data_IF_650675745559
#
_entry.id   IF_650675745559
#
_cell.length_a   1.000
_cell.length_b   1.000
_cell.length_c   1.000
_cell.angle_alpha   90.00
_cell.angle_beta   90.00
_cell.angle_gamma   90.00
#
_symmetry.space_group_name_H-M   'P 1'
#
loop_
_entity.id
_entity.type
_entity.pdbx_description
1 polymer ?
#
# COMPACT_ATOMS: atom_id res chain seq x y z
N UNK A 1 11.69 -9.82 6.95
CA UNK A 1 10.55 -10.23 5.73
C UNK A 1 10.11 -11.24 5.69
N UNK A 2 8.53 -11.65 5.88
CA UNK A 2 8.10 -13.16 5.86
C UNK A 2 7.72 -13.43 4.44
N UNK A 3 7.06 -14.50 3.97
CA UNK A 3 5.75 -14.26 2.65
C UNK A 3 4.80 -13.57 2.60
N UNK A 4 4.12 -13.46 3.58
CA UNK A 4 3.20 -12.99 3.39
C UNK A 4 2.98 -11.53 3.55
N UNK A 5 4.35 -10.85 4.11
CA UNK A 5 4.51 -9.57 4.08
C UNK A 5 5.12 -9.11 3.17
N UNK A 6 6.08 -9.85 2.23
CA UNK A 6 6.30 -9.65 0.74
C UNK A 6 5.72 -9.66 0.09
N UNK A 7 4.26 -10.50 0.16
CA UNK A 7 3.03 -10.76 -1.02
C UNK A 7 2.39 -9.43 -0.66
N UNK A 8 1.87 -8.92 0.58
CA UNK A 8 1.13 -7.40 1.04
C UNK A 8 2.17 -6.58 0.07
N UNK A 9 3.33 -6.56 0.19
CA UNK A 9 4.51 -5.61 -0.39
C UNK A 9 3.98 -5.35 -1.82
N UNK A 10 4.60 -6.59 -2.52
CA UNK A 10 3.97 -7.03 -3.98
C UNK A 10 2.57 -6.18 -4.16
N UNK A 11 1.21 -6.53 -3.65
CA UNK A 11 -0.10 -6.39 -4.18
C UNK A 11 -0.08 -4.68 -3.84
N UNK A 12 0.35 -4.01 -2.95
CA UNK A 12 0.34 -2.12 -2.48
C UNK A 12 1.18 -2.14 -4.01
N UNK A 13 2.38 -2.36 -4.22
CA UNK A 13 3.26 -2.00 -5.21
C UNK A 13 2.24 -1.92 -6.82
N UNK A 14 1.62 -3.12 -7.13
CA UNK A 14 1.20 -3.14 -8.26
C UNK A 14 -0.08 -2.67 -7.96
N UNK A 15 -1.54 -2.17 -6.76
CA UNK A 15 -2.42 -1.14 -7.43
C UNK A 15 -1.50 0.07 -7.30
N UNK A 16 -0.52 0.52 -6.97
CA UNK A 16 -0.01 1.59 -7.28
C UNK A 16 0.50 1.92 -9.13
N UNK A 17 1.12 0.65 -9.53
CA UNK A 17 1.76 0.42 -11.06
C UNK A 17 0.25 0.77 -11.91
N UNK A 18 -0.47 0.20 -11.22
CA UNK A 18 -1.97 0.04 -11.94
C UNK A 18 -3.32 1.27 -12.18
N UNK A 19 -2.93 2.19 -11.68
CA UNK A 19 -3.56 3.28 -12.02
C UNK A 19 -3.46 3.73 -13.42
N UNK A 20 -4.45 3.78 -14.09
CA UNK A 20 -4.12 4.38 -15.21
C UNK A 20 -4.02 6.09 -14.95
N UNK A 21 -4.44 6.31 -14.66
CA UNK A 21 -4.73 8.07 -14.14
C UNK A 21 -4.24 9.10 -13.15
N UNK A 22 -2.96 9.52 -13.63
CA UNK A 22 -2.13 10.35 -12.34
C UNK A 22 -2.59 11.52 -11.68
N UNK A 23 -3.52 11.45 -11.42
CA UNK A 23 -4.22 12.66 -10.79
C UNK A 23 -4.72 11.38 -9.39
N UNK A 24 -4.34 11.77 -8.39
CA UNK A 24 -4.86 11.38 -6.62
C UNK A 24 -4.78 9.93 -6.94
N UNK A 25 -3.92 9.34 -7.52
CA UNK A 25 -2.69 8.32 -7.32
C UNK A 25 -2.79 7.72 -5.70
N UNK A 26 -2.42 8.33 -4.32
CA UNK A 26 -2.13 8.01 -3.19
C UNK A 26 -3.75 7.78 -2.61
N UNK A 27 -4.45 8.75 -3.45
CA UNK A 27 -6.01 8.60 -2.63
C UNK A 27 -7.23 7.25 -3.28
N UNK A 28 -6.84 7.34 -4.72
CA UNK A 28 -7.41 5.99 -5.07
C UNK A 28 -6.90 4.49 -4.73
N UNK A 29 -4.99 4.41 -4.53
CA UNK A 29 -4.54 3.50 -3.78
C UNK A 29 -5.15 3.30 -2.02
N UNK A 30 -5.81 4.50 -1.33
CA UNK A 30 -6.29 4.25 -0.10
C UNK A 30 -7.63 4.09 -0.07
N UNK A 31 -8.86 4.48 -1.29
CA UNK A 31 -9.66 3.68 -1.17
C UNK A 31 -10.05 2.57 -1.79
N UNK A 32 -9.01 2.12 -2.62
CA UNK A 32 -9.13 0.61 -3.03
C UNK A 32 -8.39 -0.17 -1.33
N UNK A 33 -8.00 0.12 -0.57
CA UNK A 33 -7.01 -0.56 -0.09
C UNK A 33 -8.26 -0.50 1.47
N UNK A 34 -9.07 0.40 1.47
CA UNK A 34 -10.06 0.63 2.45
C UNK A 34 -11.37 -0.46 2.16
N UNK A 35 -11.38 -0.71 0.79
CA UNK A 35 -12.90 -1.36 0.25
C UNK A 35 -12.48 -2.93 0.06
N UNK A 36 -10.84 -3.40 0.18
CA UNK A 36 -10.69 -4.65 -0.47
C UNK A 36 -9.76 -5.18 0.44
N UNK A 37 -9.48 -4.31 1.11
CA UNK A 37 -8.17 -4.91 2.68
C UNK A 37 -8.77 -5.05 4.16
N UNK A 38 -8.56 -6.29 4.87
CA UNK A 38 -8.80 -6.53 6.24
C UNK A 38 -8.08 -5.19 6.70
N UNK A 39 -8.69 -5.05 7.83
CA UNK A 39 -7.96 -4.18 9.11
C UNK A 39 -6.39 -4.33 9.36
N UNK A 40 -6.32 -6.18 9.30
CA UNK A 40 -5.51 -6.82 9.74
C UNK A 40 -3.72 -6.07 8.67
N UNK A 41 -4.02 -6.07 7.30
CA UNK A 41 -3.42 -6.26 6.43
C UNK A 41 -2.78 -4.65 6.62
N UNK A 42 -4.09 -3.58 6.53
CA UNK A 42 -3.69 -2.18 6.36
C UNK A 42 -2.48 -2.45 7.75
N UNK A 43 -3.04 -2.72 8.58
CA UNK A 43 -2.05 -2.42 9.76
C UNK A 43 -0.69 -3.13 9.89
N UNK A 44 -0.76 -4.24 8.82
CA UNK A 44 1.07 -4.71 8.57
C UNK A 44 1.38 -4.38 7.72
N UNK A 45 0.92 -3.33 6.72
CA UNK A 45 1.44 -2.85 5.40
C UNK A 45 2.33 -1.27 6.55
N UNK A 46 1.59 -0.76 7.10
CA UNK A 46 2.01 0.52 8.03
C UNK A 46 3.21 0.04 8.52
N UNK A 47 2.94 -1.51 9.26
CA UNK A 47 3.97 -1.68 10.02
C UNK A 47 5.57 -2.06 9.27
N UNK A 48 5.25 -2.53 8.39
CA UNK A 48 5.84 -2.55 6.78
C UNK A 48 6.72 -1.46 6.51
N UNK A 49 5.97 -0.63 6.33
CA UNK A 49 6.20 1.07 6.07
C UNK A 49 7.38 1.56 6.91
N UNK A 50 7.06 1.36 8.10
CA UNK A 50 7.83 2.07 9.15
C UNK A 50 8.88 0.88 9.31
N UNK A 51 9.30 -0.46 9.33
CA UNK A 51 10.55 -1.15 9.56
C UNK A 51 11.36 -1.25 7.87
N UNK A 52 10.44 -0.86 6.51
CA UNK A 52 11.60 -1.73 5.35
C UNK A 52 10.82 0.15 4.58
N UNK A 53 11.10 1.45 4.71
CA UNK A 53 9.93 2.18 3.84
C UNK A 53 10.90 1.53 2.44
N UNK A 54 12.03 1.46 2.10
CA UNK A 54 12.60 1.23 0.56
C UNK A 54 12.09 0.14 -0.44
N UNK A 55 10.76 -0.62 0.87
CA UNK A 55 10.33 -1.95 0.24
C UNK A 55 9.09 -1.45 -0.59
N UNK A 56 8.51 0.13 -0.08
CA UNK A 56 7.15 0.56 -0.66
C UNK A 56 7.33 1.96 -1.70
N UNK A 57 6.19 1.40 -2.89
CA UNK A 57 6.87 3.00 -3.74
C UNK A 57 6.13 3.87 -3.11
N UNK A 58 6.48 5.46 -3.56
CA UNK A 58 5.88 7.08 -2.73
C UNK A 58 4.56 7.10 -2.72
N UNK A 59 3.91 6.26 -3.72
CA UNK A 59 2.70 6.55 -3.91
C UNK A 59 1.38 6.04 -3.17
N UNK A 60 2.03 4.79 -2.22
CA UNK A 60 2.00 3.73 -1.09
C UNK A 60 2.15 4.13 0.11
N UNK A 61 3.10 4.91 0.34
CA UNK A 61 3.45 6.06 1.45
C UNK A 61 2.68 6.92 1.13
N UNK A 62 2.23 7.53 0.33
CA UNK A 62 1.65 8.78 0.56
C UNK A 62 -0.15 8.47 1.27
N UNK A 63 -0.29 7.40 0.35
CA UNK A 63 -1.86 6.47 0.79
C UNK A 63 -1.82 6.28 2.38
N UNK A 64 -0.72 6.09 2.74
CA UNK A 64 -0.68 4.88 4.03
C UNK A 64 -1.19 6.62 5.25
N UNK A 65 -0.86 7.77 5.14
CA UNK A 65 -0.48 8.63 5.69
C UNK A 65 -2.48 8.72 6.23
N UNK A 66 -3.06 8.82 4.57
CA UNK A 66 -4.46 8.48 5.10
C UNK A 66 -5.29 7.83 5.23
N UNK A 67 -4.86 6.23 5.35
CA UNK A 67 -5.21 5.18 5.34
C UNK A 67 -6.70 5.01 6.58
#
# INVERSE_FOLDING_TARGET
>A
MDYQQRHLVKMANQIAGNIPVRADVPEQICQHMRQFWTPVMQKSLRQIAAETPDSLCLDVHSALENL
#
